data_IF_394736324840
#
_entry.id   IF_394736324840
#
_cell.length_a   1.000
_cell.length_b   1.000
_cell.length_c   1.000
_cell.angle_alpha   90.00
_cell.angle_beta   90.00
_cell.angle_gamma   90.00
#
_symmetry.space_group_name_H-M   'P 1'
#
loop_
_entity.id
_entity.type
_entity.pdbx_description
1 polymer ?
#
# COMPACT_ATOMS: atom_id res chain seq x y z
N UNK A 1 5.46 12.24 12.16
CA UNK A 1 4.18 12.17 10.82
C UNK A 1 5.37 11.07 9.80
N UNK A 2 5.37 10.11 9.81
CA UNK A 2 6.05 9.41 9.27
C UNK A 2 5.51 8.35 8.72
N UNK A 3 4.59 8.34 7.64
CA UNK A 3 3.18 7.62 6.88
C UNK A 3 3.80 7.26 5.77
N UNK A 4 4.29 8.04 5.05
CA UNK A 4 5.33 7.82 4.11
C UNK A 4 6.36 6.92 3.77
N UNK A 5 6.97 7.50 5.21
CA UNK A 5 8.55 6.58 5.42
C UNK A 5 8.20 5.16 6.10
N UNK A 6 7.13 5.33 6.78
CA UNK A 6 7.22 3.88 6.99
C UNK A 6 6.34 3.00 5.74
N UNK A 7 5.62 3.44 5.14
CA UNK A 7 4.77 2.43 4.60
C UNK A 7 6.11 1.90 3.32
N UNK A 8 6.57 3.30 2.66
CA UNK A 8 7.86 3.03 1.84
C UNK A 8 8.98 2.12 2.15
N UNK A 9 9.27 2.19 3.61
CA UNK A 9 10.25 0.87 4.03
C UNK A 9 10.08 -0.10 3.79
N UNK A 10 8.59 -0.41 4.74
CA UNK A 10 8.13 -2.23 4.47
C UNK A 10 8.10 -2.54 3.02
N UNK A 11 7.85 -1.41 2.18
CA UNK A 11 7.92 -2.24 0.76
C UNK A 11 9.51 -2.05 0.11
N UNK A 12 9.79 -1.12 0.23
CA UNK A 12 11.12 -1.65 0.28
C UNK A 12 12.08 -2.72 0.67
N UNK A 13 11.88 -3.11 1.83
CA UNK A 13 12.80 -4.21 2.51
C UNK A 13 11.96 -5.44 2.14
N UNK A 14 10.55 -5.48 1.76
CA UNK A 14 10.34 -6.87 0.81
C UNK A 14 10.27 -6.83 -0.95
N UNK A 15 11.35 -5.75 -1.35
CA UNK A 15 11.80 -5.00 -2.77
C UNK A 15 10.27 -5.31 -3.90
N UNK A 16 9.29 -4.90 -2.64
CA UNK A 16 8.13 -4.07 -4.36
C UNK A 16 8.27 -2.96 -4.59
N UNK A 17 8.19 -2.40 -5.62
CA UNK A 17 8.57 -1.48 -6.09
C UNK A 17 7.43 -0.75 -6.49
N UNK A 18 7.58 0.67 -6.31
CA UNK A 18 6.45 1.44 -6.60
C UNK A 18 6.43 2.68 -7.83
N UNK A 19 5.30 1.78 -8.24
CA UNK A 19 5.21 2.56 -9.53
C UNK A 19 4.32 4.05 -10.01
N UNK A 20 3.51 4.40 -8.83
CA UNK A 20 3.22 5.71 -8.67
C UNK A 20 2.70 5.56 -7.55
N UNK A 21 2.95 7.07 -7.16
CA UNK A 21 2.56 7.51 -5.82
C UNK A 21 1.73 8.97 -5.54
N UNK A 22 -0.06 8.78 -5.30
CA UNK A 22 -0.76 10.12 -5.36
C UNK A 22 -0.87 10.45 -3.78
N UNK A 23 -0.63 11.96 -3.01
CA UNK A 23 -1.01 12.32 -1.82
C UNK A 23 -1.79 13.45 -1.97
N UNK A 24 -2.62 13.15 -0.92
CA UNK A 24 -3.64 14.37 -0.86
C UNK A 24 -3.87 14.74 0.70
N UNK A 25 -4.18 16.23 0.88
CA UNK A 25 -4.77 16.42 2.43
C UNK A 25 -5.98 16.99 2.10
N UNK A 26 -6.93 15.82 2.66
CA UNK A 26 -8.89 15.65 2.48
C UNK A 26 -9.10 16.32 4.00
N UNK A 27 -9.38 17.91 4.22
CA UNK A 27 -10.05 18.01 5.10
C UNK A 27 -8.65 17.87 6.11
N UNK A 28 -8.81 17.48 7.13
CA UNK A 28 -8.27 16.95 8.37
C UNK A 28 -7.38 16.04 7.84
N UNK A 29 -7.64 14.83 6.80
CA UNK A 29 -7.03 13.87 6.81
C UNK A 29 -5.68 13.65 5.64
N UNK A 30 -4.39 12.62 5.53
CA UNK A 30 -3.91 12.55 5.00
C UNK A 30 -3.87 11.33 4.34
N UNK A 31 -3.71 11.56 3.01
CA UNK A 31 -4.56 10.20 2.07
C UNK A 31 -3.45 10.02 1.24
N UNK A 32 -3.23 8.63 1.10
CA UNK A 32 -1.96 8.42 0.16
C UNK A 32 -2.35 7.31 -0.52
N UNK A 33 -2.21 6.83 -1.96
CA UNK A 33 -2.87 6.03 -2.69
C UNK A 33 -1.02 5.31 -3.74
N UNK A 34 -0.96 3.87 -3.46
CA UNK A 34 0.38 3.77 -3.95
C UNK A 34 0.30 2.91 -5.11
N UNK A 35 0.44 2.67 -6.04
CA UNK A 35 0.47 1.45 -7.20
C UNK A 35 2.19 0.65 -7.68
N UNK A 36 1.86 -0.22 -6.53
CA UNK A 36 2.76 -1.29 -6.55
C UNK A 36 3.09 -2.40 -7.23
N UNK A 37 3.99 -2.49 -8.04
CA UNK A 37 4.57 -3.84 -8.17
C UNK A 37 5.48 -4.94 -7.74
N UNK A 38 4.83 -6.25 -7.27
CA UNK A 38 5.30 -6.99 -6.06
C UNK A 38 5.93 -8.49 -7.38
N UNK A 39 5.56 -8.41 -8.22
CA UNK A 39 6.49 -9.26 -9.11
C UNK A 39 7.64 -9.92 -8.66
N UNK A 40 8.48 -9.12 -8.19
CA UNK A 40 9.70 -9.19 -7.10
C UNK A 40 9.71 -9.08 -5.66
N UNK A 41 8.51 -9.18 -5.17
CA UNK A 41 8.00 -8.92 -3.69
C UNK A 41 9.12 -10.12 -3.05
N UNK A 42 9.90 -10.24 -2.09
CA UNK A 42 10.21 -11.37 -0.95
C UNK A 42 8.79 -12.12 -0.30
N UNK A 43 8.12 -11.96 -0.24
CA UNK A 43 6.26 -11.83 0.19
C UNK A 43 4.93 -12.36 -0.91
N UNK A 44 4.15 -12.91 -0.44
CA UNK A 44 2.87 -12.92 -1.29
C UNK A 44 2.02 -12.23 -0.86
N UNK A 45 1.23 -11.73 -1.16
CA UNK A 45 0.17 -10.68 -1.33
C UNK A 45 -0.39 -10.36 0.04
N UNK A 46 -1.25 -11.65 0.46
CA UNK A 46 -1.45 -11.92 2.08
C UNK A 46 -0.52 -11.53 3.15
N UNK A 47 1.10 -12.28 3.37
CA UNK A 47 1.98 -12.12 4.07
C UNK A 47 2.31 -10.31 3.86
N UNK A 48 2.14 -9.61 2.52
CA UNK A 48 2.69 -7.90 2.56
C UNK A 48 1.93 -7.00 2.92
N UNK A 49 0.14 -7.66 3.13
CA UNK A 49 -0.84 -7.23 3.66
C UNK A 49 -0.68 -6.90 5.31
N UNK A 50 -0.46 -8.43 5.64
CA UNK A 50 -0.31 -8.47 7.29
C UNK A 50 0.66 -7.24 7.67
N UNK A 51 1.85 -7.64 6.81
CA UNK A 51 3.17 -6.47 7.21
C UNK A 51 2.52 -5.16 7.32
N UNK A 52 1.98 -4.46 6.09
CA UNK A 52 1.36 -3.51 6.12
C UNK A 52 0.31 -2.68 7.18
N UNK A 53 -0.60 -3.52 7.38
CA UNK A 53 -1.51 -3.58 8.65
C UNK A 53 -0.53 -3.77 9.88
N UNK A 54 0.30 -4.47 10.02
CA UNK A 54 0.89 -4.20 11.50
C UNK A 54 1.42 -2.78 11.58
N UNK A 55 1.93 -2.10 10.27
CA UNK A 55 2.40 -1.01 10.14
C UNK A 55 1.25 0.28 10.56
N UNK A 56 -0.02 0.07 9.92
CA UNK A 56 -0.80 0.93 9.78
C UNK A 56 -1.15 0.76 11.17
N UNK A 57 -1.09 0.12 12.48
CA UNK A 57 -1.76 -0.16 13.54
C UNK A 57 -0.49 0.86 14.47
N UNK A 58 0.89 0.65 14.19
CA UNK A 58 2.35 1.69 15.01
C UNK A 58 2.00 2.63 14.21
N UNK A 59 1.27 3.53 13.35
CA UNK A 59 1.54 4.70 12.68
C UNK A 59 -0.14 5.23 12.73
N UNK A 60 -0.87 4.84 13.72
CA UNK A 60 -2.31 5.22 13.97
C UNK A 60 -2.93 5.54 12.68
N UNK A 61 -2.98 4.85 11.47
CA UNK A 61 -3.59 4.78 9.97
C UNK A 61 -4.51 3.63 9.70
N UNK A 62 -5.07 3.86 8.50
CA UNK A 62 -5.28 2.85 8.04
C UNK A 62 -5.14 2.29 6.62
N UNK A 63 -4.56 1.50 6.46
CA UNK A 63 -4.13 0.93 4.75
C UNK A 63 -5.46 -0.08 4.58
N UNK A 64 -5.38 0.23 2.97
CA UNK A 64 -6.24 -0.79 2.13
C UNK A 64 -4.98 -1.10 1.18
N UNK A 65 -5.16 -2.54 0.99
CA UNK A 65 -4.46 -3.29 -0.02
C UNK A 65 -5.17 -4.30 -0.57
N UNK A 66 -5.27 -3.81 -1.92
CA UNK A 66 -6.19 -4.45 -2.85
C UNK A 66 -5.24 -5.22 -4.37
N UNK A 67 -5.22 -6.46 -4.38
CA UNK A 67 -5.14 -6.15 -6.22
C UNK A 67 -5.66 -5.78 -7.27
N UNK A 68 -4.96 -5.13 -8.70
CA UNK A 68 -5.45 -4.64 -9.61
C UNK A 68 -6.32 -5.57 -10.52
N UNK A 69 -6.59 -6.62 -10.19
CA UNK A 69 -7.11 -7.86 -11.20
C UNK A 69 -8.28 -7.45 -10.40
N UNK A 70 -8.52 -7.41 -9.26
CA UNK A 70 -10.10 -6.82 -8.98
C UNK A 70 -10.79 -6.11 -9.56
N UNK A 71 -10.27 -5.11 -9.73
CA UNK A 71 -10.61 -3.69 -10.70
C UNK A 71 -11.39 -4.29 -11.97
N UNK A 72 -10.20 -5.31 -12.96
CA UNK A 72 -10.60 -5.43 -14.28
C UNK A 72 -11.73 -6.27 -14.28
N UNK A 73 -12.12 -7.01 -13.50
CA UNK A 73 -12.86 -7.92 -13.04
C UNK A 73 -14.42 -6.86 -13.24
N UNK A 74 -14.46 -5.97 -12.13
CA UNK A 74 -15.86 -4.86 -12.40
C UNK A 74 -15.99 -4.26 -13.97
N UNK A 75 -15.43 -3.67 -14.76
CA UNK A 75 -15.26 -3.14 -15.76
C UNK A 75 -15.63 -4.19 -16.91
N UNK A 76 -16.10 -5.19 -16.70
CA UNK A 76 -16.67 -6.38 -17.57
C UNK A 76 -18.13 -7.31 -17.14
N UNK A 77 -19.25 -6.60 -16.57
CA UNK A 77 -20.22 -6.43 -15.95
C UNK A 77 -21.37 -5.53 -16.27
#
# INVERSE_FOLDING_TARGET
MGIIAGVTAVLALHHCNILDISQKIMGDLFTMILVVDIGHSSLNMDSLKDQLNNTANQLGVKIYVQNEAVFTAMDRL
#
